data_IF_908664680333
#
_entry.id   IF_908664680333
#
_cell.length_a   1.000
_cell.length_b   1.000
_cell.length_c   1.000
_cell.angle_alpha   90.00
_cell.angle_beta   90.00
_cell.angle_gamma   90.00
#
_symmetry.space_group_name_H-M   'P 1'
#
loop_
_entity.id
_entity.type
_entity.pdbx_description
1 polymer ?
#
# COMPACT_ATOMS: atom_id res chain seq x y z
N UNK A 1 50.66 -13.64 -69.53
CA UNK A 1 51.90 -14.09 -68.71
C UNK A 1 52.96 -13.07 -67.96
N UNK A 2 53.10 -12.98 -67.20
CA UNK A 2 53.21 -14.17 -66.31
C UNK A 2 52.56 -14.15 -65.04
N UNK A 3 51.91 -14.54 -63.70
CA UNK A 3 51.95 -15.70 -63.12
C UNK A 3 53.00 -14.73 -62.03
N UNK A 4 52.52 -15.41 -60.74
CA UNK A 4 52.09 -16.49 -59.95
C UNK A 4 52.07 -16.39 -58.68
N UNK A 5 51.30 -16.50 -57.47
CA UNK A 5 51.22 -17.32 -56.04
C UNK A 5 51.35 -16.45 -54.89
N UNK A 6 50.95 -17.00 -54.07
CA UNK A 6 51.58 -17.11 -52.55
C UNK A 6 50.49 -16.77 -51.84
N UNK A 7 49.73 -17.97 -50.97
CA UNK A 7 48.41 -17.72 -50.04
C UNK A 7 49.60 -17.84 -48.45
N UNK A 8 48.46 -17.18 -47.82
CA UNK A 8 48.91 -16.96 -46.26
C UNK A 8 47.72 -16.52 -45.39
N UNK A 9 46.78 -17.47 -44.98
CA UNK A 9 45.74 -17.59 -44.21
C UNK A 9 45.96 -16.26 -42.86
N UNK A 10 45.14 -16.06 -42.33
CA UNK A 10 44.49 -15.25 -40.81
C UNK A 10 43.30 -14.58 -41.03
N UNK A 11 41.91 -15.26 -40.33
CA UNK A 11 41.17 -14.59 -39.94
C UNK A 11 40.68 -13.54 -39.61
N UNK A 12 39.83 -13.01 -40.24
CA UNK A 12 38.39 -12.65 -39.65
C UNK A 12 38.04 -10.77 -38.97
N UNK A 13 37.51 -10.02 -40.21
CA UNK A 13 36.44 -9.49 -39.43
C UNK A 13 35.99 -8.96 -40.80
N UNK A 14 34.35 -9.31 -41.51
CA UNK A 14 33.62 -8.41 -42.11
C UNK A 14 32.50 -8.14 -40.99
N UNK A 15 31.35 -6.74 -41.45
CA UNK A 15 31.09 -5.99 -41.27
C UNK A 15 29.57 -6.74 -40.76
N UNK A 16 29.14 -7.16 -39.16
CA UNK A 16 28.23 -7.34 -38.98
C UNK A 16 26.58 -6.03 -39.75
N UNK A 17 26.39 -6.65 -40.46
CA UNK A 17 25.26 -5.96 -41.18
C UNK A 17 23.93 -7.02 -40.14
N UNK A 18 24.09 -6.11 -38.69
CA UNK A 18 22.52 -6.85 -38.08
C UNK A 18 21.34 -6.15 -38.53
N UNK A 19 20.40 -7.16 -38.89
CA UNK A 19 19.29 -6.89 -39.79
C UNK A 19 18.61 -7.01 -38.35
N UNK A 20 18.31 -5.37 -38.19
CA UNK A 20 17.15 -5.63 -37.16
C UNK A 20 16.08 -6.19 -37.29
N UNK A 21 16.14 -7.50 -36.80
CA UNK A 21 14.85 -8.50 -36.18
C UNK A 21 14.27 -7.45 -35.90
N UNK A 22 12.61 -7.29 -36.13
CA UNK A 22 11.45 -6.38 -36.07
C UNK A 22 10.91 -7.21 -35.57
N UNK A 23 11.24 -7.94 -34.13
CA UNK A 23 10.59 -8.65 -33.55
C UNK A 23 9.44 -7.92 -32.73
N UNK A 24 8.22 -8.82 -32.96
CA UNK A 24 6.93 -8.30 -32.45
C UNK A 24 7.14 -7.92 -30.67
N UNK A 25 7.34 -7.04 -30.53
CA UNK A 25 6.97 -7.01 -28.99
C UNK A 25 5.29 -6.86 -28.89
N UNK A 26 5.43 -8.38 -28.45
CA UNK A 26 3.74 -9.04 -28.26
C UNK A 26 3.59 -7.22 -27.07
N UNK A 27 2.18 -6.70 -27.62
CA UNK A 27 1.75 -6.02 -26.95
C UNK A 27 1.53 -6.47 -25.69
N UNK A 28 2.21 -6.33 -24.49
CA UNK A 28 1.92 -6.80 -23.12
C UNK A 28 0.60 -6.24 -22.84
N UNK A 29 -0.26 -7.39 -22.77
CA UNK A 29 -2.09 -7.56 -22.49
C UNK A 29 -2.26 -6.82 -21.43
N UNK A 30 -2.47 -5.15 -21.59
CA UNK A 30 -2.66 -4.46 -20.74
C UNK A 30 -3.57 -4.90 -19.59
N UNK A 31 -3.69 -5.29 -18.45
CA UNK A 31 -4.53 -5.79 -17.49
C UNK A 31 -5.66 -4.95 -17.31
N UNK A 32 -6.79 -6.13 -17.79
CA UNK A 32 -8.50 -5.56 -17.94
C UNK A 32 -8.65 -4.35 -16.77
N UNK A 33 -9.21 -2.97 -17.18
CA UNK A 33 -9.34 -2.89 -15.93
C UNK A 33 -10.24 -3.10 -14.87
N UNK A 34 -11.08 -4.52 -15.05
CA UNK A 34 -11.64 -5.23 -13.96
C UNK A 34 -10.88 -5.79 -13.50
N UNK A 35 -10.05 -6.23 -13.80
CA UNK A 35 -8.60 -7.17 -13.31
C UNK A 35 -8.00 -6.17 -12.09
N UNK A 36 -7.43 -4.76 -12.71
CA UNK A 36 -6.89 -3.65 -11.95
C UNK A 36 -7.91 -3.36 -10.72
N UNK A 37 -9.05 -3.64 -10.89
CA UNK A 37 -10.04 -2.90 -9.96
C UNK A 37 -9.88 -4.31 -8.95
N UNK A 38 -9.98 -5.59 -8.91
CA UNK A 38 -9.74 -6.59 -7.84
C UNK A 38 -8.24 -6.65 -7.08
N UNK A 39 -7.61 -6.61 -8.34
CA UNK A 39 -6.06 -6.29 -7.36
C UNK A 39 -5.65 -5.03 -6.63
N UNK A 40 -6.39 -4.16 -6.89
CA UNK A 40 -6.59 -3.07 -5.83
C UNK A 40 -7.54 -2.77 -5.02
N UNK A 41 -8.84 -3.71 -5.09
CA UNK A 41 -9.40 -4.42 -3.40
C UNK A 41 -8.73 -5.13 -2.66
N UNK A 42 -7.71 -6.47 -3.46
CA UNK A 42 -6.85 -7.00 -2.31
C UNK A 42 -5.79 -5.95 -1.95
N UNK A 43 -5.19 -5.07 -2.94
CA UNK A 43 -3.86 -4.22 -2.16
C UNK A 43 -4.25 -3.60 -1.28
N UNK A 44 -5.87 -2.89 -1.18
CA UNK A 44 -6.61 -2.24 -0.16
C UNK A 44 -6.69 -3.07 1.43
N UNK A 45 -7.25 -4.26 1.40
CA UNK A 45 -6.93 -5.11 2.23
C UNK A 45 -5.58 -5.45 3.25
N UNK A 46 -4.79 -5.44 2.59
CA UNK A 46 -3.18 -6.04 3.01
C UNK A 46 -2.76 -4.63 3.56
N UNK A 47 -3.16 -3.24 3.06
CA UNK A 47 -2.80 -2.16 3.69
C UNK A 47 -3.73 -1.92 4.87
N UNK A 48 -4.90 -2.07 5.09
CA UNK A 48 -5.97 -2.28 6.18
C UNK A 48 -5.67 -3.44 7.20
N UNK A 49 -5.26 -4.27 6.86
CA UNK A 49 -4.55 -5.28 7.70
C UNK A 49 -3.09 -4.54 8.76
N UNK A 50 -2.23 -3.77 7.91
CA UNK A 50 -1.21 -3.18 7.97
C UNK A 50 -1.57 -1.97 9.08
N UNK A 51 -2.31 -1.23 9.04
CA UNK A 51 -2.77 -0.40 9.87
C UNK A 51 -3.21 -0.56 11.05
N UNK A 52 -3.94 -2.04 10.87
CA UNK A 52 -4.30 -2.85 12.22
C UNK A 52 -3.59 -3.65 13.37
N UNK A 53 -2.62 -3.73 12.89
CA UNK A 53 -1.71 -4.30 13.60
C UNK A 53 -0.88 -3.30 14.24
N UNK A 54 -0.43 -2.07 13.16
CA UNK A 54 0.40 -1.26 14.03
C UNK A 54 -0.70 0.20 14.74
N UNK A 55 -1.51 -0.14 15.09
CA UNK A 55 -2.20 0.34 15.54
C UNK A 55 -2.67 -0.66 17.09
N UNK A 56 -2.76 -1.96 17.36
CA UNK A 56 -2.79 -2.50 18.18
C UNK A 56 -1.48 -2.17 18.74
N UNK A 57 -0.55 -3.34 18.19
CA UNK A 57 0.95 -2.36 18.50
C UNK A 57 0.74 -0.79 19.52
N UNK A 58 0.25 -0.34 18.86
CA UNK A 58 0.30 1.62 20.36
C UNK A 58 -0.74 0.99 20.82
N UNK A 59 -1.54 0.46 21.52
CA UNK A 59 -2.06 -0.12 22.38
C UNK A 59 -2.10 -1.22 23.45
N UNK A 60 -1.13 -1.97 22.97
CA UNK A 60 -0.28 -2.79 23.81
C UNK A 60 0.92 -2.46 24.38
N UNK A 61 1.20 -1.07 24.17
CA UNK A 61 2.51 -0.41 25.27
C UNK A 61 1.85 0.39 26.47
N UNK A 62 2.58 0.07 27.42
CA UNK A 62 1.97 1.22 28.85
C UNK A 62 2.27 2.68 28.13
N UNK A 63 0.85 2.93 28.48
CA UNK A 63 1.39 4.61 28.78
C UNK A 63 0.83 5.67 27.50
N UNK A 64 0.10 4.46 26.64
CA UNK A 64 -0.62 5.90 25.95
C UNK A 64 -2.02 6.78 26.95
N UNK A 65 -1.81 8.30 26.57
CA UNK A 65 -2.62 9.02 26.70
C UNK A 65 -4.34 8.90 26.64
N UNK A 66 -5.12 8.76 27.47
CA UNK A 66 -6.64 8.64 27.13
C UNK A 66 -6.90 9.08 25.98
N UNK A 67 -6.65 10.52 25.64
CA UNK A 67 -7.45 10.92 24.14
C UNK A 67 -6.41 9.77 22.60
N UNK A 68 -5.49 9.94 22.94
CA UNK A 68 -4.87 8.52 22.30
C UNK A 68 -5.01 6.85 22.11
N UNK A 69 -5.73 7.16 23.30
CA UNK A 69 -6.30 5.21 23.33
C UNK A 69 -7.95 5.46 22.87
N UNK A 70 -8.54 6.78 22.94
CA UNK A 70 -9.77 6.67 22.26
C UNK A 70 -10.08 6.75 20.54
N UNK A 71 -8.91 7.59 20.43
CA UNK A 71 -8.24 7.90 19.11
C UNK A 71 -7.88 6.23 18.23
N UNK A 72 -7.05 5.46 18.73
CA UNK A 72 -7.14 4.49 18.26
C UNK A 72 -8.10 3.42 18.14
N UNK A 73 -9.00 3.62 19.11
CA UNK A 73 -10.00 2.56 19.18
C UNK A 73 -10.66 2.74 18.56
N UNK A 74 -11.34 4.34 17.84
CA UNK A 74 -12.34 5.02 16.80
C UNK A 74 -11.65 4.15 15.56
N UNK A 75 -10.52 4.40 15.42
CA UNK A 75 -9.69 4.25 13.95
C UNK A 75 -9.56 2.51 13.67
N UNK A 76 -9.19 1.68 14.61
CA UNK A 76 -9.55 0.45 14.78
C UNK A 76 -10.90 0.43 14.15
N UNK A 77 -12.13 0.70 14.97
CA UNK A 77 -13.41 0.28 14.80
C UNK A 77 -13.54 0.90 12.66
N UNK A 78 -13.20 1.74 12.14
CA UNK A 78 -13.45 2.31 10.90
C UNK A 78 -12.43 1.21 10.32
N UNK A 79 -11.28 1.14 10.60
CA UNK A 79 -10.66 0.03 9.87
C UNK A 79 -11.24 -1.26 9.68
N UNK A 80 -11.62 -1.90 10.66
CA UNK A 80 -12.33 -3.13 10.88
C UNK A 80 -14.19 -2.77 9.97
N UNK A 81 -14.57 -2.22 9.76
CA UNK A 81 -15.74 -1.80 9.18
C UNK A 81 -15.29 -1.67 7.28
N UNK A 82 -14.21 -1.01 7.29
CA UNK A 82 -13.33 -0.85 6.03
C UNK A 82 -12.83 -1.75 5.30
N UNK A 83 -12.47 -2.86 5.97
CA UNK A 83 -11.99 -4.18 6.05
C UNK A 83 -13.38 -5.53 5.52
N UNK A 84 -14.14 -5.02 6.42
CA UNK A 84 -15.57 -5.53 5.78
C UNK A 84 -16.04 -5.66 4.90
N UNK A 85 -16.36 -4.05 4.16
CA UNK A 85 -16.94 -3.47 3.78
C UNK A 85 -16.51 -4.16 2.16
N UNK A 86 -14.91 -3.93 1.94
CA UNK A 86 -14.02 -3.86 0.78
C UNK A 86 -13.72 -5.61 0.39
N UNK A 87 -13.56 -6.04 1.46
CA UNK A 87 -14.07 -8.38 1.11
C UNK A 87 -15.36 -8.34 0.98
N UNK A 88 -16.31 -7.41 0.96
CA UNK A 88 -17.82 -7.88 0.85
C UNK A 88 -17.62 -7.34 -0.81
N UNK A 89 -17.30 -7.00 -1.08
CA UNK A 89 -17.48 -6.38 -2.69
C UNK A 89 -16.12 -7.18 -3.45
N UNK A 90 -15.09 -8.06 -2.65
CA UNK A 90 -14.29 -8.89 -3.57
C UNK A 90 -15.45 -9.99 -3.65
N UNK A 91 -15.90 -10.15 -2.51
CA UNK A 91 -16.82 -11.71 -2.62
C UNK A 91 -18.10 -11.36 -4.20
N UNK A 92 -18.39 -10.07 -4.06
CA UNK A 92 -19.52 -10.05 -5.10
C UNK A 92 -18.73 -9.76 -6.25
N UNK A 93 -17.55 -9.79 -6.43
CA UNK A 93 -17.10 -9.76 -7.57
C UNK A 93 -16.26 -11.18 -8.39
N UNK A 94 -16.84 -11.99 -6.94
CA UNK A 94 -16.26 -13.78 -7.71
C UNK A 94 -15.09 -14.24 -6.44
N UNK A 95 -13.97 -12.96 -6.26
CA UNK A 95 -13.59 -13.36 -5.53
C UNK A 95 -12.68 -13.90 -4.01
N UNK A 96 -12.27 -14.49 -3.64
CA UNK A 96 -11.75 -14.59 -2.09
C UNK A 96 -11.19 -13.47 -1.50
N UNK A 97 -10.89 -12.72 -0.29
CA UNK A 97 -9.70 -11.97 0.13
C UNK A 97 -8.85 -12.90 1.04
N UNK A 98 -7.59 -12.39 0.52
CA UNK A 98 -6.54 -13.25 1.01
C UNK A 98 -5.69 -12.60 1.91
N UNK A 99 -5.62 -13.39 2.60
CA UNK A 99 -5.23 -13.55 4.14
C UNK A 99 -3.89 -13.65 3.91
N UNK A 100 -2.74 -12.15 3.53
CA UNK A 100 -1.35 -11.96 2.62
C UNK A 100 -0.93 -11.46 4.16
N UNK A 101 -1.27 -12.13 5.38
CA UNK A 101 -0.91 -11.47 6.94
C UNK A 101 0.32 -11.89 7.27
N UNK A 102 1.01 -13.17 6.63
CA UNK A 102 1.94 -13.62 6.83
C UNK A 102 3.90 -12.97 6.31
N UNK A 103 2.94 -12.02 5.12
CA UNK A 103 4.53 -10.61 4.73
C UNK A 103 4.73 -9.60 5.02
N UNK A 104 3.22 -9.64 6.05
CA UNK A 104 3.69 -8.23 6.93
C UNK A 104 5.10 -8.05 8.19
N UNK A 105 4.75 -9.29 8.79
CA UNK A 105 5.51 -9.47 10.15
C UNK A 105 7.13 -8.84 9.87
N UNK A 106 7.22 -8.59 8.93
CA UNK A 106 8.72 -8.47 8.96
C UNK A 106 9.20 -6.86 8.79
N UNK A 107 8.26 -6.07 8.61
CA UNK A 107 7.87 -4.92 8.27
C UNK A 107 7.97 -4.37 9.54
N UNK A 108 7.03 -4.59 10.61
CA UNK A 108 6.74 -4.37 12.16
C UNK A 108 7.89 -5.04 12.48
N UNK A 109 8.48 -5.56 12.75
CA UNK A 109 9.59 -5.94 13.46
C UNK A 109 10.68 -5.51 13.33
N UNK A 110 10.84 -4.83 12.35
CA UNK A 110 11.97 -3.31 12.19
C UNK A 110 11.63 -2.23 12.98
N UNK A 111 10.44 -2.25 13.66
CA UNK A 111 10.11 -0.89 14.56
C UNK A 111 9.96 -1.40 16.36
N UNK A 112 10.57 -2.87 16.42
CA UNK A 112 10.41 -3.05 17.99
C UNK A 112 12.40 -2.97 18.27
N UNK A 113 12.51 -2.02 18.46
CA UNK A 113 13.63 -1.75 19.58
C UNK A 113 12.83 -0.94 20.92
N UNK A 114 13.12 -1.82 21.71
CA UNK A 114 12.93 -1.82 23.17
C UNK A 114 13.36 0.09 23.50
N UNK A 115 12.36 1.13 23.22
CA UNK A 115 13.18 2.39 23.75
C UNK A 115 13.98 2.25 25.13
N UNK A 116 14.97 3.47 25.08
CA UNK A 116 15.28 4.11 26.22
C UNK A 116 14.26 4.76 26.96
N UNK A 117 14.21 5.04 28.16
CA UNK A 117 13.14 5.81 29.07
C UNK A 117 13.14 7.36 28.46
N UNK A 118 14.18 8.37 27.36
CA UNK A 118 14.51 9.21 27.50
C UNK A 118 13.91 9.78 26.08
N UNK A 119 13.74 9.22 25.40
CA UNK A 119 13.22 9.57 23.89
C UNK A 119 11.88 9.28 23.45
N UNK A 120 11.35 8.83 24.55
CA UNK A 120 9.12 8.71 24.49
C UNK A 120 8.83 9.68 23.00
N UNK A 121 8.76 10.94 23.51
CA UNK A 121 7.55 11.87 22.39
C UNK A 121 8.55 11.90 21.13
N UNK A 122 9.47 12.03 21.13
CA UNK A 122 9.95 11.64 18.96
C UNK A 122 9.72 10.51 18.65
N UNK A 123 9.96 9.44 19.08
CA UNK A 123 10.04 8.07 18.90
C UNK A 123 7.68 8.01 18.81
N UNK A 124 7.30 8.33 19.46
CA UNK A 124 5.78 8.70 19.59
C UNK A 124 5.22 9.70 18.09
N UNK A 125 5.69 10.53 18.48
CA UNK A 125 5.70 11.37 16.70
C UNK A 125 6.32 10.48 15.83
N UNK A 126 7.15 9.64 15.78
CA UNK A 126 7.59 9.10 14.41
C UNK A 126 6.62 8.07 14.18
N UNK A 127 5.99 7.16 15.29
CA UNK A 127 4.99 6.17 14.94
C UNK A 127 3.90 6.93 14.52
N UNK A 128 3.38 8.19 14.82
CA UNK A 128 2.20 8.73 14.46
C UNK A 128 2.39 9.03 13.42
N UNK A 129 3.45 9.80 12.49
CA UNK A 129 3.79 10.02 11.45
C UNK A 129 3.54 8.84 10.44
N UNK A 130 3.79 7.62 10.89
CA UNK A 130 3.92 6.21 10.17
C UNK A 130 2.57 6.14 9.77
N UNK A 131 1.87 5.73 10.87
CA UNK A 131 0.03 5.75 11.12
C UNK A 131 -0.32 6.97 10.29
N UNK A 132 -0.33 8.69 10.03
CA UNK A 132 -0.05 9.14 9.68
C UNK A 132 -0.96 8.82 8.25
N UNK A 133 0.63 8.18 7.54
CA UNK A 133 1.14 7.80 6.18
C UNK A 133 -0.15 6.92 6.20
N UNK A 134 0.44 5.83 6.48
CA UNK A 134 -1.19 4.77 6.64
C UNK A 134 -2.26 5.27 6.11
N UNK A 135 -2.67 5.71 6.67
CA UNK A 135 -4.49 6.31 6.66
C UNK A 135 -4.40 7.46 5.59
N UNK A 136 -3.35 7.90 5.42
CA UNK A 136 -3.38 8.88 3.74
C UNK A 136 -3.49 8.06 2.59
N UNK A 137 -2.49 6.85 2.73
CA UNK A 137 -2.61 5.82 1.48
C UNK A 137 -4.07 5.22 1.50
N UNK A 138 -4.31 4.55 2.53
CA UNK A 138 -5.77 4.24 2.32
C UNK A 138 -6.77 5.24 1.85
N UNK A 139 -7.10 6.25 1.91
CA UNK A 139 -7.74 7.19 1.65
C UNK A 139 -7.30 7.40 0.29
N UNK A 140 -6.15 7.63 -0.44
CA UNK A 140 -5.80 7.47 -2.23
C UNK A 140 -6.01 5.94 -2.31
N UNK A 141 -5.71 5.33 -1.82
CA UNK A 141 -6.03 3.78 -2.63
C UNK A 141 -7.90 3.65 -2.66
N UNK A 142 -8.91 4.54 -1.38
CA UNK A 142 -10.30 4.74 -1.80
C UNK A 142 -10.95 5.15 -3.23
N UNK A 143 -9.73 6.31 -3.33
CA UNK A 143 -9.87 7.05 -4.24
C UNK A 143 -9.96 6.62 -5.76
N UNK A 144 -8.78 5.57 -5.83
CA UNK A 144 -8.53 5.43 -7.15
C UNK A 144 -9.62 3.76 -7.20
N UNK A 145 -9.92 3.50 -5.91
CA UNK A 145 -11.06 2.30 -6.35
C UNK A 145 -12.15 3.06 -7.39
N UNK A 146 -12.39 4.08 -6.04
CA UNK A 146 -13.94 4.85 -6.48
C UNK A 146 -14.00 5.48 -8.54
N UNK A 147 -12.80 5.47 -8.46
CA UNK A 147 -12.57 6.54 -10.06
C UNK A 147 -12.72 4.82 -10.99
N UNK A 148 -11.70 3.57 -10.62
CA UNK A 148 -12.07 3.02 -11.30
C UNK A 148 -14.06 1.91 -11.30
N UNK A 149 -14.26 2.33 -10.40
CA UNK A 149 -15.46 1.51 -10.12
C UNK A 149 -16.50 2.35 -11.09
N UNK A 150 -16.49 3.83 -10.97
CA UNK A 150 -17.01 4.97 -11.90
C UNK A 150 -16.92 4.37 -13.35
N UNK A 151 -15.71 4.35 -13.49
CA UNK A 151 -15.10 3.46 -14.81
C UNK A 151 -15.83 2.65 -15.84
N UNK A 152 -15.98 1.64 -14.49
CA UNK A 152 -16.81 0.14 -15.08
C UNK A 152 -17.99 0.52 -14.71
N UNK A 153 -18.60 1.40 -14.14
CA UNK A 153 -20.47 1.42 -14.24
C UNK A 153 -20.45 0.80 -13.04
N UNK A 154 -19.84 0.78 -12.28
CA UNK A 154 -19.99 -0.15 -10.37
C UNK A 154 -20.66 0.45 -9.60
N UNK A 155 -22.66 0.89 -9.91
CA UNK A 155 -22.98 1.89 -9.26
C UNK A 155 -23.46 1.51 -7.46
N UNK A 156 -23.44 0.65 -7.16
CA UNK A 156 -23.37 0.15 -6.08
C UNK A 156 -21.86 0.50 -5.51
N UNK A 157 -20.98 -0.31 -5.67
CA UNK A 157 -19.28 -0.59 -5.27
C UNK A 157 -18.82 1.11 -5.47
N UNK A 158 -19.28 1.73 -5.78
CA UNK A 158 -19.18 3.09 -5.96
C UNK A 158 -19.90 4.14 -4.31
N UNK A 159 -20.69 3.71 -4.77
CA UNK A 159 -21.56 4.42 -3.43
C UNK A 159 -21.17 3.76 -1.98
N UNK A 160 -20.42 2.84 -1.91
CA UNK A 160 -20.17 1.88 -0.90
C UNK A 160 -18.51 2.53 -0.23
N UNK A 161 -17.78 2.88 -1.58
CA UNK A 161 -16.37 3.54 -1.77
C UNK A 161 -16.74 5.11 -1.12
N UNK A 162 -17.64 5.66 -1.74
CA UNK A 162 -17.91 6.84 -1.25
C UNK A 162 -18.21 7.01 0.19
N UNK A 163 -18.92 6.52 0.71
CA UNK A 163 -18.98 6.21 2.17
C UNK A 163 -17.93 5.93 3.03
N UNK A 164 -17.33 4.82 2.68
CA UNK A 164 -15.87 4.35 2.84
C UNK A 164 -14.96 5.33 3.18
N UNK A 165 -14.49 6.63 1.83
CA UNK A 165 -13.59 7.74 1.64
C UNK A 165 -14.42 8.56 2.97
N UNK A 166 -15.69 9.26 3.18
CA UNK A 166 -16.35 10.15 4.02
C UNK A 166 -15.41 9.93 5.45
N UNK A 167 -15.39 8.54 5.77
CA UNK A 167 -15.10 7.53 7.30
C UNK A 167 -13.57 7.97 7.44
N UNK A 168 -13.27 7.90 6.28
CA UNK A 168 -11.24 8.14 6.09
C UNK A 168 -11.08 9.38 6.63
N UNK A 169 -11.85 10.55 5.93
CA UNK A 169 -11.69 11.90 5.94
C UNK A 169 -11.43 11.85 7.09
N UNK A 170 -12.66 11.94 8.04
CA UNK A 170 -12.95 11.99 9.92
C UNK A 170 -11.60 11.50 10.34
N UNK A 171 -11.28 10.80 10.27
CA UNK A 171 -9.63 9.82 10.87
C UNK A 171 -8.81 10.87 10.63
N UNK A 172 -8.46 11.44 9.71
CA UNK A 172 -7.23 12.64 9.53
C UNK A 172 -7.29 13.31 10.06
N UNK A 173 -8.94 14.48 10.21
CA UNK A 173 -9.39 15.37 11.52
C UNK A 173 -8.82 15.15 12.88
N UNK A 174 -9.08 14.02 12.97
CA UNK A 174 -9.07 14.10 14.62
C UNK A 174 -7.85 13.58 15.02
N UNK A 175 -6.48 13.28 14.02
CA UNK A 175 -5.19 12.16 14.73
C UNK A 175 -4.55 14.24 15.20
N UNK A 176 -5.21 15.37 14.16
CA UNK A 176 -4.79 16.37 14.30
C UNK A 176 -5.19 17.22 16.11
N UNK A 177 -6.45 16.59 16.16
CA UNK A 177 -7.28 17.30 17.65
C UNK A 177 -6.35 16.44 18.88
N UNK A 178 -5.36 15.24 18.37
CA UNK A 178 -4.66 14.53 19.68
C UNK A 178 -3.24 15.12 19.11
N UNK A 179 -3.00 15.26 18.85
CA UNK A 179 -1.24 15.32 18.51
C UNK A 179 -0.98 16.44 19.73
N UNK A 180 -1.70 17.43 20.10
CA UNK A 180 -1.08 18.67 20.78
C UNK A 180 -1.01 17.87 22.25
N UNK A 181 -2.16 16.91 22.74
CA UNK A 181 -2.13 16.24 24.04
C UNK A 181 -1.04 15.07 24.14
N UNK A 182 -0.29 14.77 22.72
CA UNK A 182 1.42 14.14 22.87
C UNK A 182 2.56 14.77 22.98
N UNK A 183 2.06 15.85 23.05
CA UNK A 183 3.67 17.09 23.27
C UNK A 183 3.19 18.42 24.13
N UNK A 184 2.54 17.86 25.24
CA UNK A 184 2.68 18.54 26.42
C UNK A 184 3.35 17.51 27.20
N UNK A 185 4.64 18.06 27.72
CA UNK A 185 5.46 17.84 29.17
C UNK A 185 4.37 17.72 30.15
N UNK A 186 3.95 16.53 31.26
CA UNK A 186 3.38 16.58 32.55
C UNK A 186 4.87 16.87 33.22
N UNK A 187 4.67 18.24 33.48
CA UNK A 187 5.50 18.27 34.67
C UNK A 187 5.52 17.58 36.02
#
# INVERSE_FOLDING_TARGET
MPSAEGQGTHEGFLPLFVMETDVPRHPAEQPSIRRTYRDRLHAHLVLTGTLRESLLELLSRPAAPPPLQHWITTILDQNREQERQVAHLLRTHGEKPRNDSDTLSGLLDTVVTCFPSGDVPVHLLGVMLDIAGCIARLRTSLALLLLLAEKLSLTEDAAILTELRQNSRNASRSLKEVLPALLTDED
#
